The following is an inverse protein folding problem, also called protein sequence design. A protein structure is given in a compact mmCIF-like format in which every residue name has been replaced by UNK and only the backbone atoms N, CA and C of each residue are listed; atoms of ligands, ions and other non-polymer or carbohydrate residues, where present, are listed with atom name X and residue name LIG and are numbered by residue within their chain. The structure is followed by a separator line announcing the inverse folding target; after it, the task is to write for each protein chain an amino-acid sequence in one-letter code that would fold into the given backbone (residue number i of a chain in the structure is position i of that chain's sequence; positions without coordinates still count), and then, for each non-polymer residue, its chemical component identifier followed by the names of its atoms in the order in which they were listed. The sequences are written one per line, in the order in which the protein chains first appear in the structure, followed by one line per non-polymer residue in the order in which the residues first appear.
data_IF_849838659872
#
_entry.id   IF_849838659872
#
_cell.length_a   1.000
_cell.length_b   1.000
_cell.length_c   1.000
_cell.angle_alpha   90.00
_cell.angle_beta   90.00
_cell.angle_gamma   90.00
#
_symmetry.space_group_name_H-M   'P 1'
#
loop_
_entity.id
_entity.type
_entity.pdbx_description
1 polymer ?
#
# COMPACT_ATOMS: atom_id res chain seq x y z
N UNK A 1 -12.31 12.11 -21.60
CA UNK A 1 -12.60 10.98 -20.23
C UNK A 1 -12.16 12.38 -19.22
N UNK A 2 -12.61 12.49 -18.36
CA UNK A 2 -11.85 13.49 -17.13
C UNK A 2 -10.33 12.35 -16.45
N UNK A 3 -9.56 12.85 -17.25
CA UNK A 3 -8.43 12.94 -16.85
C UNK A 3 -8.15 12.71 -15.38
N UNK A 4 -7.50 11.41 -14.85
CA UNK A 4 -7.86 10.82 -13.39
C UNK A 4 -6.50 12.16 -12.42
N UNK A 5 -6.69 13.09 -11.06
CA UNK A 5 -6.20 13.52 -10.59
C UNK A 5 -5.08 13.22 -10.55
N UNK A 6 -4.04 14.21 -10.65
CA UNK A 6 -2.56 13.60 -10.10
C UNK A 6 -2.09 13.67 -9.00
N UNK A 7 -2.85 14.13 -7.87
CA UNK A 7 -2.52 14.24 -6.86
C UNK A 7 -3.46 13.95 -5.50
N UNK A 8 -3.74 12.76 -5.55
CA UNK A 8 -4.70 11.84 -4.44
C UNK A 8 -4.25 12.56 -2.75
N UNK A 9 -6.00 12.62 -2.51
CA UNK A 9 -6.10 12.87 -0.84
C UNK A 9 -5.75 11.54 -0.42
N UNK A 10 -5.53 11.58 0.84
CA UNK A 10 -5.47 10.23 1.60
C UNK A 10 -7.14 9.21 1.53
N UNK A 11 -7.93 9.80 1.66
CA UNK A 11 -9.12 9.27 1.40
C UNK A 11 -9.33 8.43 0.18
N UNK A 12 -9.18 9.28 -1.16
CA UNK A 12 -8.56 8.44 -2.25
C UNK A 12 -8.19 7.35 -2.41
N UNK A 13 -6.57 7.55 -2.01
CA UNK A 13 -5.49 6.88 -1.54
C UNK A 13 -6.32 4.84 -0.51
N UNK A 14 -6.79 5.39 -0.19
CA UNK A 14 -7.56 4.72 1.03
C UNK A 14 -8.46 3.63 0.52
N UNK A 15 -9.32 4.21 -0.35
CA UNK A 15 -10.29 4.01 -1.72
C UNK A 15 -9.53 3.15 -2.43
N UNK A 16 -8.25 3.41 -2.95
CA UNK A 16 -8.00 2.73 -4.14
C UNK A 16 -7.34 1.36 -3.61
N UNK A 17 -6.48 1.11 -2.49
CA UNK A 17 -5.92 0.60 -1.70
C UNK A 17 -6.92 -0.33 -0.82
N UNK A 18 -7.86 -0.23 -1.00
CA UNK A 18 -9.35 -0.53 -0.33
C UNK A 18 -9.07 -0.73 1.55
N UNK A 19 -8.71 0.71 2.12
CA UNK A 19 -7.82 0.46 3.48
C UNK A 19 -8.51 1.48 4.01
N UNK A 20 -8.46 1.77 5.57
CA UNK A 20 -8.62 2.71 5.83
C UNK A 20 -7.75 4.01 5.57
N UNK A 21 -8.50 5.17 6.18
CA UNK A 21 -7.73 6.86 6.20
C UNK A 21 -6.77 6.95 7.23
N UNK A 22 -6.37 6.21 8.01
CA UNK A 22 -5.23 5.66 9.19
C UNK A 22 -4.70 5.00 9.10
N UNK A 23 -4.95 4.30 8.40
CA UNK A 23 -3.58 3.23 7.90
C UNK A 23 -2.40 3.78 6.53
N UNK A 24 -3.39 4.61 5.56
CA UNK A 24 -2.51 5.71 4.92
C UNK A 24 -1.94 7.08 5.35
N UNK A 25 -3.09 7.23 6.29
CA UNK A 25 -1.84 8.73 7.35
C UNK A 25 -0.66 8.23 7.74
N UNK A 26 -1.09 7.22 8.36
CA UNK A 26 0.38 6.44 8.89
C UNK A 26 1.42 5.87 8.06
N UNK A 27 0.93 5.55 7.26
CA UNK A 27 1.86 5.26 6.00
C UNK A 27 2.52 6.54 5.30
N UNK A 28 2.10 7.45 5.28
CA UNK A 28 2.39 9.14 5.16
C UNK A 28 3.58 9.53 6.59
N UNK A 29 2.95 9.01 7.49
CA UNK A 29 3.83 9.50 8.56
C UNK A 29 4.95 9.06 9.14
N UNK A 30 4.79 7.91 8.36
CA UNK A 30 6.44 6.93 8.63
C UNK A 30 7.01 7.08 7.10
N UNK A 31 6.82 7.94 6.08
CA UNK A 31 7.59 7.91 5.13
C UNK A 31 7.83 6.61 4.14
N UNK A 32 6.84 5.49 4.31
CA UNK A 32 6.50 4.53 3.44
C UNK A 32 6.07 4.84 2.32
N UNK A 33 5.21 5.91 2.47
CA UNK A 33 4.29 6.57 1.31
C UNK A 33 4.44 7.72 0.86
N UNK A 34 5.44 8.23 -0.08
CA UNK A 34 5.82 9.81 -0.48
C UNK A 34 4.22 10.38 -0.54
N UNK A 35 4.40 11.63 0.68
CA UNK A 35 3.56 12.42 0.43
C UNK A 35 3.82 14.13 0.46
N UNK A 36 2.78 14.64 -0.03
CA UNK A 36 3.29 16.19 0.16
C UNK A 36 2.58 16.92 1.01
N UNK A 37 2.75 18.12 1.69
CA UNK A 37 1.67 18.81 2.44
C UNK A 37 1.50 19.85 1.88
N UNK A 38 0.30 20.14 1.52
CA UNK A 38 -0.13 21.57 0.84
C UNK A 38 -0.63 22.79 2.42
N UNK A 39 -0.21 23.22 2.06
CA UNK A 39 -0.97 24.36 3.07
C UNK A 39 -0.63 24.98 4.02
N UNK A 40 -1.69 25.73 4.97
CA UNK A 40 -0.71 25.77 5.97
C UNK A 40 -2.19 24.82 7.10
N UNK A 41 -3.19 24.07 6.91
CA UNK A 41 -4.06 23.39 7.16
C UNK A 41 -3.78 21.79 7.10
N UNK A 42 -2.34 21.39 6.74
CA UNK A 42 -1.87 20.02 7.01
C UNK A 42 -2.59 19.25 6.01
N UNK A 43 -3.00 19.82 5.54
CA UNK A 43 -3.14 18.88 3.62
C UNK A 43 -2.24 17.88 3.13
N UNK A 44 -2.26 16.21 3.63
CA UNK A 44 -1.62 15.82 2.72
C UNK A 44 -2.12 15.41 1.03
N UNK A 45 -1.33 15.28 0.05
CA UNK A 45 -1.58 15.35 -1.24
C UNK A 45 -0.32 13.85 -1.27
N UNK A 46 -1.17 12.69 -1.92
CA UNK A 46 0.14 11.89 -2.48
C UNK A 46 0.15 11.68 -4.08
N UNK A 47 1.07 12.00 -4.77
CA UNK A 47 1.22 11.89 -6.17
C UNK A 47 0.93 10.22 -7.12
N UNK A 48 -0.27 10.39 -7.99
CA UNK A 48 -0.55 9.22 -8.31
C UNK A 48 0.85 8.26 -8.33
N UNK A 49 1.47 8.73 -8.87
CA UNK A 49 2.84 7.69 -9.60
C UNK A 49 3.32 7.48 -8.25
N UNK A 50 3.93 7.93 -7.10
CA UNK A 50 4.02 7.50 -6.00
C UNK A 50 3.00 6.51 -5.38
N UNK A 51 2.22 6.45 -5.74
CA UNK A 51 1.39 5.57 -4.91
C UNK A 51 1.20 4.33 -5.94
N UNK A 52 2.00 4.41 -7.39
CA UNK A 52 1.97 3.17 -8.03
C UNK A 52 3.63 2.42 -7.66
N UNK A 53 3.83 3.27 -7.26
CA UNK A 53 5.12 3.00 -6.84
C UNK A 53 5.20 1.99 -5.72
N UNK A 54 4.53 2.73 -4.80
CA UNK A 54 4.38 2.08 -3.45
C UNK A 54 3.81 0.72 -3.39
N UNK A 55 2.67 0.59 -4.74
CA UNK A 55 1.83 -0.97 -4.80
C UNK A 55 3.34 -1.99 -5.26
N UNK A 56 4.18 -1.23 -6.62
CA UNK A 56 5.10 -2.12 -7.10
C UNK A 56 6.31 -2.79 -5.85
N UNK A 57 6.73 -1.57 -5.10
CA UNK A 57 7.72 -2.35 -4.14
C UNK A 57 6.70 -3.38 -3.18
N UNK A 58 6.11 -2.94 -2.92
CA UNK A 58 5.09 -3.73 -2.10
C UNK A 58 4.55 -5.51 -2.51
N UNK A 59 4.50 -5.66 -3.74
CA UNK A 59 4.41 -6.80 -4.53
C UNK A 59 5.89 -7.27 -4.55
N UNK A 60 7.15 -6.59 -4.75
CA UNK A 60 8.40 -7.12 -5.05
C UNK A 60 8.52 -7.60 -3.48
N UNK A 61 8.40 -6.97 -2.58
CA UNK A 61 8.26 -7.25 -1.01
C UNK A 61 8.12 -8.58 -0.86
N UNK A 62 6.45 -8.94 -1.22
CA UNK A 62 5.54 -9.78 -1.27
C UNK A 62 6.47 -11.11 -1.89
N UNK A 63 7.01 -10.60 -3.19
CA UNK A 63 7.74 -11.97 -3.75
C UNK A 63 9.06 -12.69 -3.16
N UNK A 64 9.89 -11.47 -2.20
CA UNK A 64 10.98 -11.74 -1.87
C UNK A 64 10.65 -13.00 -1.00
N UNK A 65 9.62 -12.23 0.35
CA UNK A 65 8.98 -13.05 1.05
C UNK A 65 8.77 -14.27 1.22
N UNK A 66 7.32 -14.26 -0.06
CA UNK A 66 7.62 -16.05 -0.45
C UNK A 66 8.50 -16.86 -0.81
N UNK A 67 9.06 -16.13 -2.18
CA UNK A 67 10.31 -16.63 -2.68
C UNK A 67 11.55 -17.51 -1.39
N UNK A 68 11.48 -16.69 -0.09
CA UNK A 68 12.53 -17.07 0.68
C UNK A 68 11.84 -17.61 1.71
N UNK A 69 10.59 -17.74 1.88
CA UNK A 69 9.87 -18.49 2.60
C UNK A 69 8.28 -19.60 1.80
N UNK A 70 9.21 -20.19 1.28
CA UNK A 70 8.52 -21.25 0.40
C UNK A 70 7.26 -22.07 1.45
N UNK A 71 5.83 -21.68 1.24
CA UNK A 71 4.78 -22.37 1.99
C UNK A 71 5.25 -23.89 2.04
N UNK A 72 6.07 -24.35 3.22
CA UNK A 72 5.42 -25.82 3.93
C UNK A 72 4.31 -26.44 4.04
N UNK A 73 3.55 -26.88 2.92
CA UNK A 73 2.64 -27.38 2.83
C UNK A 73 2.50 -28.06 4.44
N UNK A 74 1.67 -27.65 5.60
CA UNK A 74 1.30 -28.19 6.33
C UNK A 74 0.29 -29.37 6.23
N UNK A 75 0.15 -29.58 5.31
CA UNK A 75 -1.20 -30.52 5.18
C UNK A 75 -0.57 -31.91 4.95
N UNK A 76 0.43 -32.41 5.63
CA UNK A 76 1.11 -33.84 5.49
C UNK A 76 0.77 -34.57 7.20
N UNK A 77 -0.16 -33.98 7.91
CA UNK A 77 -0.95 -35.77 8.86
C UNK A 77 -2.03 -35.12 8.91
N UNK A 78 -3.09 -35.81 8.39
CA UNK A 78 -4.58 -36.65 9.09
C UNK A 78 -4.76 -37.39 7.95
N UNK A 79 -4.40 -38.50 8.20
CA UNK A 79 -4.60 -39.87 7.85
C UNK A 79 -4.77 -40.77 9.56
N UNK A 80 -6.29 -40.97 9.73
CA UNK A 80 -6.24 -42.32 10.65
C UNK A 80 -6.58 -43.09 10.34
N UNK A 81 -5.77 -43.94 10.22
CA UNK A 81 -6.44 -45.86 10.22
C UNK A 81 -6.49 -45.94 11.57
#
# INVERSE_FOLDING_TARGET
MPEDPRFLTLADVADVLNTSGAQVYALVRRGDLPAIKIGGRGQWRVERAQLEEFIQRMYAETKQFVDQHPFVDADADTDPS
#
